data_IF_391077373650
#
_entry.id   IF_391077373650
#
_cell.length_a   1.000
_cell.length_b   1.000
_cell.length_c   1.000
_cell.angle_alpha   90.00
_cell.angle_beta   90.00
_cell.angle_gamma   90.00
#
_symmetry.space_group_name_H-M   'P 1'
#
loop_
_entity.id
_entity.type
_entity.pdbx_description
1 polymer ?
#
# COMPACT_ATOMS: atom_id res chain seq x y z
N UNK A 1 4.40 5.24 -12.42
CA UNK A 1 4.36 5.21 -10.78
C UNK A 1 3.23 5.87 -10.18
N UNK A 2 2.42 5.78 -9.91
CA UNK A 2 1.70 6.45 -8.87
C UNK A 2 1.54 6.58 -7.74
N UNK A 3 1.22 7.81 -7.24
CA UNK A 3 1.39 8.00 -5.52
C UNK A 3 0.53 8.36 -5.50
N UNK A 4 -0.24 7.84 -3.87
CA UNK A 4 -1.52 8.41 -3.04
C UNK A 4 -1.08 8.44 -2.32
N UNK A 5 -1.36 10.05 -1.86
CA UNK A 5 -1.39 10.72 -0.39
C UNK A 5 -1.98 10.07 0.89
N UNK A 6 -0.90 9.93 1.87
CA UNK A 6 -1.47 9.08 2.94
C UNK A 6 -1.67 10.03 3.75
N UNK A 7 -2.56 9.95 5.00
CA UNK A 7 -3.11 10.76 6.47
C UNK A 7 -1.64 10.29 6.91
N UNK A 8 -1.67 11.31 8.25
CA UNK A 8 -0.36 11.00 9.15
C UNK A 8 -1.31 10.23 9.95
N UNK A 9 -2.51 9.01 10.55
CA UNK A 9 -3.33 8.43 10.88
C UNK A 9 -2.61 7.26 11.40
N UNK A 10 -2.68 6.65 12.36
CA UNK A 10 -2.27 5.08 12.49
C UNK A 10 -3.08 4.02 11.43
N UNK A 11 -4.60 4.50 11.77
CA UNK A 11 -5.74 3.36 10.84
C UNK A 11 -6.17 4.87 10.11
N UNK A 12 -6.28 3.87 8.67
CA UNK A 12 -6.64 4.95 7.27
C UNK A 12 -7.13 3.67 6.44
N UNK A 13 -8.16 4.36 5.77
CA UNK A 13 -8.73 2.97 4.31
C UNK A 13 -8.93 4.49 3.00
N UNK A 14 -8.93 3.73 2.33
CA UNK A 14 -8.99 4.36 1.14
C UNK A 14 -9.22 3.63 -0.55
N UNK A 15 -9.69 4.28 -1.29
CA UNK A 15 -10.34 3.53 -2.76
C UNK A 15 -9.51 3.85 -3.58
N UNK A 16 -8.97 2.97 -4.89
CA UNK A 16 -8.24 3.22 -5.49
C UNK A 16 -8.82 2.50 -6.86
N UNK A 17 -8.95 3.34 -7.97
CA UNK A 17 -9.55 2.71 -9.47
C UNK A 17 -8.13 1.86 -10.15
N UNK A 18 -8.35 1.12 -10.51
CA UNK A 18 -7.13 0.28 -11.14
C UNK A 18 -7.72 -0.89 -11.98
N UNK A 19 -7.95 -0.56 -13.50
CA UNK A 19 -7.44 -1.94 -13.90
C UNK A 19 -9.09 -2.30 -13.78
N UNK A 20 -10.10 -0.98 -14.45
CA UNK A 20 -11.56 -1.59 -14.21
C UNK A 20 -12.00 -2.37 -13.07
N UNK A 21 -10.97 -2.15 -11.94
CA UNK A 21 -11.69 -2.62 -10.42
C UNK A 21 -11.61 -1.53 -9.30
N UNK A 22 -11.99 -1.49 -8.05
CA UNK A 22 -11.95 -1.06 -6.96
C UNK A 22 -11.69 -1.48 -5.92
N UNK A 23 -10.22 -0.77 -5.93
CA UNK A 23 -9.76 -1.23 -4.82
C UNK A 23 -9.66 -0.71 -3.57
N UNK A 24 -9.43 -1.07 -2.21
CA UNK A 24 -10.24 -0.80 -1.04
C UNK A 24 -9.03 -0.90 0.03
N UNK A 25 -7.93 -0.17 0.17
CA UNK A 25 -7.01 -0.26 0.80
C UNK A 25 -7.03 -0.14 2.50
N UNK A 26 -6.37 -0.89 3.35
CA UNK A 26 -6.53 -0.14 4.26
C UNK A 26 -5.08 -0.42 5.39
N UNK A 27 -4.78 0.33 5.75
CA UNK A 27 -3.23 0.89 6.48
C UNK A 27 -3.73 0.67 8.19
N UNK A 28 -2.93 0.03 8.95
CA UNK A 28 -2.90 0.17 10.55
C UNK A 28 -1.62 0.13 10.99
N UNK A 29 -1.41 0.74 11.57
CA UNK A 29 -0.12 1.10 12.35
C UNK A 29 0.02 0.20 13.47
N UNK A 30 1.17 -0.38 13.87
CA UNK A 30 0.95 -0.99 15.34
C UNK A 30 2.49 -0.99 15.66
N UNK A 31 2.81 -0.63 16.75
CA UNK A 31 4.34 -1.15 17.24
C UNK A 31 5.70 -0.67 16.43
N UNK A 32 5.37 0.64 15.65
CA UNK A 32 5.95 1.15 14.45
C UNK A 32 6.15 0.17 13.25
N UNK A 33 5.33 -0.72 13.16
CA UNK A 33 4.54 -1.29 12.01
C UNK A 33 3.62 -1.43 11.56
N UNK A 34 3.61 -1.10 9.96
CA UNK A 34 2.43 -0.83 8.99
C UNK A 34 1.71 -2.71 8.57
N UNK A 35 0.46 -3.05 8.90
CA UNK A 35 -0.11 -3.42 8.45
C UNK A 35 -1.36 -3.72 7.26
N UNK A 36 -1.40 -4.20 5.97
CA UNK A 36 -1.99 -3.41 4.98
C UNK A 36 -3.06 -4.64 4.86
N UNK A 37 -4.21 -4.22 4.42
CA UNK A 37 -5.03 -5.25 4.03
C UNK A 37 -5.92 -4.99 2.84
N UNK A 38 -6.10 -5.69 1.47
CA UNK A 38 -6.73 -5.23 0.09
C UNK A 38 -8.01 -5.91 -0.18
N UNK A 39 -9.16 -4.94 -0.18
CA UNK A 39 -10.12 -5.92 -0.87
C UNK A 39 -10.45 -5.18 -2.24
N UNK A 40 -10.96 -6.40 -3.37
CA UNK A 40 -11.04 -5.94 -4.82
C UNK A 40 -12.44 -6.20 -4.92
N UNK A 41 -13.21 -4.83 -5.15
CA UNK A 41 -14.75 -4.84 -5.70
C UNK A 41 -15.73 -5.15 -4.40
N UNK A 42 -15.36 -4.82 -3.12
CA UNK A 42 -15.38 -5.33 -2.52
C UNK A 42 -15.29 -6.54 -1.53
N UNK A 43 -14.60 -7.19 -1.99
CA UNK A 43 -14.18 -8.70 -1.46
C UNK A 43 -12.61 -8.76 -0.93
N UNK A 44 -12.55 -9.10 0.42
CA UNK A 44 -11.37 -9.06 1.07
C UNK A 44 -10.33 -10.02 0.20
N UNK A 45 -9.10 -9.92 -0.15
CA UNK A 45 -8.26 -10.95 -1.03
C UNK A 45 -6.98 -10.96 -0.14
N UNK A 46 -6.46 -9.68 0.67
CA UNK A 46 -5.14 -10.16 1.60
C UNK A 46 -5.76 -9.31 2.54
N UNK A 47 -5.45 -9.54 3.91
CA UNK A 47 -5.32 -9.46 5.47
C UNK A 47 -4.23 -9.55 5.96
N UNK A 48 -3.72 -8.24 6.30
CA UNK A 48 -2.69 -8.14 7.27
C UNK A 48 -1.35 -8.32 6.86
N UNK A 49 -1.25 -8.00 5.56
CA UNK A 49 0.30 -7.57 5.19
C UNK A 49 1.08 -6.99 5.83
N UNK A 50 2.26 -7.51 6.18
CA UNK A 50 3.29 -6.77 6.84
C UNK A 50 4.01 -5.44 5.81
N UNK A 51 4.29 -4.52 6.25
CA UNK A 51 4.94 -3.38 5.10
C UNK A 51 6.10 -3.46 5.43
N UNK A 52 7.01 -4.02 4.07
CA UNK A 52 8.43 -3.85 4.48
C UNK A 52 8.89 -2.68 3.60
N UNK A 53 9.95 -1.86 3.64
CA UNK A 53 10.61 -0.48 3.04
C UNK A 53 10.79 -0.86 1.36
N UNK A 54 10.33 -0.85 0.75
CA UNK A 54 10.71 -0.57 -0.94
C UNK A 54 10.80 -2.32 -1.54
N UNK A 55 9.37 -2.60 -0.65
CA UNK A 55 9.23 -3.95 -1.41
C UNK A 55 7.54 -3.84 -1.56
N UNK A 56 6.75 -4.87 -2.77
CA UNK A 56 5.67 -4.99 -2.57
C UNK A 56 5.08 -5.33 -1.47
N UNK A 57 3.68 -5.11 -1.48
CA UNK A 57 3.15 -5.26 0.25
C UNK A 57 2.25 -6.44 -0.10
N UNK A 58 1.62 -6.75 -1.19
CA UNK A 58 0.12 -7.66 -1.52
C UNK A 58 1.18 -9.28 -2.59
N UNK A 59 0.85 -9.90 -2.39
CA UNK A 59 1.20 -10.94 -3.26
C UNK A 59 -0.03 -11.15 -4.68
N UNK A 60 0.26 -11.87 -5.36
CA UNK A 60 -0.14 -12.79 -7.20
C UNK A 60 -1.66 -12.23 -6.73
N UNK A 61 -2.28 -12.39 -5.63
CA UNK A 61 -3.86 -12.39 -5.86
C UNK A 61 -4.52 -11.16 -5.78
N UNK A 62 -3.90 -10.33 -5.17
CA UNK A 62 -3.99 -8.72 -5.36
C UNK A 62 -3.51 -8.13 -6.99
N UNK A 63 -1.80 -8.46 -7.24
CA UNK A 63 -0.91 -7.76 -8.41
C UNK A 63 -1.57 -8.17 -9.70
N UNK A 64 -2.00 -9.66 -9.88
CA UNK A 64 -2.51 -9.39 -11.16
C UNK A 64 -3.67 -9.19 -11.21
N UNK A 65 -4.22 -8.36 -10.74
CA UNK A 65 -5.60 -8.09 -10.60
C UNK A 65 -5.34 -6.56 -10.73
N UNK A 66 -4.43 -6.23 -9.93
CA UNK A 66 -4.27 -4.57 -10.68
C UNK A 66 -3.11 -4.76 -11.42
N UNK A 67 -2.64 -5.30 -12.07
CA UNK A 67 -1.57 -4.74 -13.22
C UNK A 67 -0.13 -4.35 -12.61
N UNK A 68 0.18 -4.61 -11.52
CA UNK A 68 1.51 -4.17 -10.63
C UNK A 68 1.16 -4.49 -9.20
N UNK A 69 2.64 -3.87 -8.89
CA UNK A 69 3.02 -3.63 -7.36
C UNK A 69 2.10 -2.10 -6.57
N UNK A 70 1.58 -2.76 -5.03
CA UNK A 70 1.28 -1.49 -4.14
C UNK A 70 2.99 -1.28 -3.51
N UNK A 71 3.17 -0.26 -3.00
CA UNK A 71 4.66 -0.45 -1.89
C UNK A 71 4.40 0.83 -1.19
N UNK A 72 5.34 0.90 -0.08
CA UNK A 72 5.55 2.22 0.78
C UNK A 72 7.04 2.54 -0.18
N UNK A 73 7.57 3.48 -0.55
CA UNK A 73 8.71 4.02 -0.90
C UNK A 73 9.52 4.99 0.14
N UNK A 74 10.15 4.06 0.56
CA UNK A 74 11.03 5.00 1.77
C UNK A 74 12.47 5.00 1.59
N UNK A 75 12.50 6.21 2.10
CA UNK A 75 13.90 7.07 1.77
C UNK A 75 15.19 6.73 2.55
N UNK A 76 15.12 6.17 3.84
CA UNK A 76 16.24 5.44 3.94
C UNK A 76 15.91 4.23 4.87
N UNK A 77 14.83 3.21 4.06
CA UNK A 77 14.64 2.19 4.32
C UNK A 77 13.92 1.87 6.02
N UNK A 78 13.61 2.99 6.61
CA UNK A 78 12.73 2.89 7.51
C UNK A 78 11.41 1.87 7.32
N UNK A 79 11.14 1.82 8.61
CA UNK A 79 9.45 0.76 8.28
C UNK A 79 8.36 1.67 8.05
N UNK A 80 7.46 1.58 7.32
CA UNK A 80 6.02 2.56 7.20
C UNK A 80 5.47 2.60 8.54
N UNK A 81 5.20 3.35 9.19
CA UNK A 81 4.72 3.90 10.46
C UNK A 81 4.07 5.20 10.02
N UNK A 82 2.60 5.42 10.44
CA UNK A 82 2.00 7.03 10.49
C UNK A 82 2.45 7.95 10.48
N UNK A 83 3.70 7.92 11.66
CA UNK A 83 4.41 9.57 11.69
C UNK A 83 5.49 9.80 10.34
N UNK A 84 5.71 8.44 9.98
CA UNK A 84 6.82 9.30 8.90
C UNK A 84 5.59 9.23 7.60
N UNK A 85 4.52 9.20 7.52
CA UNK A 85 3.76 9.00 6.29
C UNK A 85 3.43 10.72 5.85
N UNK A 86 4.20 11.30 5.42
CA UNK A 86 5.21 12.75 5.20
C UNK A 86 4.54 13.11 3.51
N UNK A 87 5.25 12.25 2.58
CA UNK A 87 5.24 12.31 1.24
C UNK A 87 6.71 12.61 0.68
N UNK A 88 7.28 12.33 2.14
CA UNK A 88 8.94 12.69 1.32
C UNK A 88 9.80 11.35 1.98
N UNK A 89 9.58 10.80 3.45
CA UNK A 89 10.29 10.12 3.44
C UNK A 89 9.52 8.51 3.53
N UNK A 90 8.42 8.13 3.58
CA UNK A 90 7.09 7.17 3.09
C UNK A 90 6.59 7.80 2.52
N UNK A 91 6.27 7.29 1.23
CA UNK A 91 4.74 7.41 0.17
C UNK A 91 4.51 5.82 -0.18
N UNK A 92 3.21 6.36 -0.67
CA UNK A 92 2.66 4.90 -0.97
C UNK A 92 2.46 5.08 -2.54
N UNK A 93 3.12 3.99 -2.95
CA UNK A 93 2.76 4.35 -4.74
C UNK A 93 2.39 2.70 -5.21
N UNK A 94 2.03 3.01 -6.39
CA UNK A 94 1.46 1.80 -7.40
C UNK A 94 2.48 2.15 -8.25
N UNK A 95 3.41 0.73 -8.79
CA UNK A 95 4.34 0.74 -9.56
C UNK A 95 3.75 -0.55 -10.53
N UNK A 96 3.20 -0.04 -11.73
CA UNK A 96 3.08 -1.24 -12.87
C UNK A 96 4.01 -1.97 -13.35
N UNK A 97 3.74 -2.99 -13.30
CA UNK A 97 4.33 -4.41 -14.28
C UNK A 97 6.11 -4.15 -15.25
N UNK A 98 4.93 -2.88 -15.86
CA UNK A 98 6.03 -2.52 -17.03
C UNK A 98 6.72 -1.82 -16.61
N UNK A 99 7.14 -0.79 -15.01
CA UNK A 99 8.16 0.12 -14.66
C UNK A 99 9.11 -1.09 -13.11
N UNK A 100 8.18 -1.85 -13.40
CA UNK A 100 9.45 -2.78 -12.08
C UNK A 100 10.45 -3.13 -12.44
#
# INVERSE_FOLDING_TARGET
MTEYKLQKTANQSFSISLNDHIFEITIRTFRGISYCSAAIDMELVEAGAKAVPNNSIFGSSVNNVAGGIFMFKCLNDDYPHYENFNGVDVRFVFVPFGEV
#
